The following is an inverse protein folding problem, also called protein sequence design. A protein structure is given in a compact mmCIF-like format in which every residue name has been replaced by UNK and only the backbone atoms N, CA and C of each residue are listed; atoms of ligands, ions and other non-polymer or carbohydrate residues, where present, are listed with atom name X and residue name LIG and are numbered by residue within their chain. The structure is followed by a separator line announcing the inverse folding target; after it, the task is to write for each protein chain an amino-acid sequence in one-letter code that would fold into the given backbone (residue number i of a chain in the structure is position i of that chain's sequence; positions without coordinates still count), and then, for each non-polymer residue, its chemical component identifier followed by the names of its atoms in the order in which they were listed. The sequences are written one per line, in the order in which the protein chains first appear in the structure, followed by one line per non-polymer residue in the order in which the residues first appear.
data_IF_028480338548
#
_entry.id   IF_028480338548
#
_cell.length_a   1.000
_cell.length_b   1.000
_cell.length_c   1.000
_cell.angle_alpha   90.00
_cell.angle_beta   90.00
_cell.angle_gamma   90.00
#
_symmetry.space_group_name_H-M   'P 1'
#
loop_
_entity.id
_entity.type
_entity.pdbx_description
1 polymer ?
#
# COMPACT_ATOMS: atom_id res chain seq x y z
N UNK A 1 13.13 37.69 -86.70
CA UNK A 1 14.41 38.02 -85.87
C UNK A 1 13.59 38.04 -84.55
N UNK A 2 14.16 36.83 -84.01
CA UNK A 2 14.13 37.09 -82.26
C UNK A 2 14.39 35.62 -81.70
N UNK A 3 15.37 35.16 -81.67
CA UNK A 3 16.11 34.43 -81.01
C UNK A 3 15.48 34.55 -79.35
N UNK A 4 15.23 33.14 -78.61
CA UNK A 4 15.22 32.70 -77.72
C UNK A 4 15.81 31.01 -77.47
N UNK A 5 17.10 31.30 -76.61
CA UNK A 5 17.86 30.22 -75.80
C UNK A 5 17.35 29.21 -75.42
N UNK A 6 16.98 28.12 -75.78
CA UNK A 6 16.77 26.88 -74.67
C UNK A 6 18.18 26.65 -73.83
N UNK A 7 18.20 27.06 -72.80
CA UNK A 7 19.96 26.49 -71.99
C UNK A 7 19.12 25.04 -71.36
N UNK A 8 19.98 23.93 -71.94
CA UNK A 8 19.72 22.28 -71.83
C UNK A 8 20.92 22.63 -70.13
N UNK A 9 20.12 22.62 -68.78
CA UNK A 9 20.64 22.64 -67.24
C UNK A 9 20.65 20.96 -67.48
N UNK A 10 22.09 20.73 -67.61
CA UNK A 10 22.60 18.97 -67.08
C UNK A 10 23.15 19.33 -65.82
N UNK A 11 21.42 18.91 -64.64
CA UNK A 11 22.26 18.57 -63.03
C UNK A 11 22.51 16.96 -63.65
N UNK A 12 23.10 16.43 -63.37
CA UNK A 12 23.68 15.33 -62.50
C UNK A 12 24.95 15.09 -61.37
N UNK A 13 24.03 15.46 -59.83
CA UNK A 13 24.58 15.19 -58.87
C UNK A 13 25.00 14.08 -58.84
N UNK A 14 26.89 13.43 -58.37
CA UNK A 14 27.11 12.43 -57.55
C UNK A 14 28.11 11.78 -58.16
N UNK A 15 29.02 12.32 -58.04
CA UNK A 15 30.00 11.81 -57.03
C UNK A 15 31.36 12.03 -57.23
N UNK A 16 31.67 12.94 -56.15
CA UNK A 16 32.64 13.18 -55.91
C UNK A 16 33.60 12.28 -55.39
N UNK A 17 34.46 11.91 -55.98
CA UNK A 17 35.77 11.23 -55.28
C UNK A 17 36.58 11.98 -55.65
N UNK A 18 37.30 12.53 -54.76
CA UNK A 18 38.64 13.69 -55.05
C UNK A 18 39.75 12.22 -55.49
N UNK A 19 40.27 13.27 -56.90
CA UNK A 19 41.93 12.32 -57.04
C UNK A 19 41.95 12.14 -58.65
N UNK A 20 41.91 13.37 -58.89
CA UNK A 20 43.12 14.21 -60.02
C UNK A 20 43.31 14.14 -61.06
N UNK A 21 43.18 15.30 -62.07
CA UNK A 21 44.11 15.37 -63.38
C UNK A 21 43.33 15.50 -64.66
N UNK A 22 43.33 16.81 -65.11
CA UNK A 22 43.48 16.78 -66.47
C UNK A 22 41.88 17.02 -67.16
N UNK A 23 41.21 18.11 -67.87
CA UNK A 23 41.58 19.05 -68.71
C UNK A 23 42.21 18.41 -70.21
N UNK A 24 41.21 18.81 -71.31
CA UNK A 24 41.77 18.75 -72.36
C UNK A 24 42.39 17.12 -73.42
N UNK A 25 41.65 16.62 -74.26
CA UNK A 25 41.20 17.06 -75.33
C UNK A 25 40.73 16.12 -76.36
N UNK A 26 39.53 16.78 -76.80
CA UNK A 26 38.48 15.97 -77.83
C UNK A 26 39.51 16.14 -78.83
N UNK A 27 39.71 15.47 -79.76
CA UNK A 27 39.73 14.83 -81.51
C UNK A 27 40.34 13.99 -82.00
N UNK A 28 39.78 12.37 -82.22
CA UNK A 28 39.71 11.92 -82.97
C UNK A 28 38.64 11.35 -83.98
N UNK A 29 37.86 11.87 -84.31
CA UNK A 29 36.19 11.42 -84.83
C UNK A 29 36.74 10.01 -86.06
N UNK A 30 36.03 9.14 -85.57
CA UNK A 30 35.28 8.21 -86.18
C UNK A 30 34.53 7.39 -85.91
N UNK A 31 33.25 7.33 -86.16
CA UNK A 31 31.88 6.23 -86.45
C UNK A 31 31.90 6.01 -84.96
N UNK A 32 30.30 6.77 -84.39
CA UNK A 32 29.73 5.36 -84.08
C UNK A 32 28.40 6.85 -83.83
N UNK A 33 27.93 6.65 -85.13
CA UNK A 33 26.47 6.75 -85.32
C UNK A 33 25.75 6.20 -84.17
N UNK A 34 24.95 6.53 -82.97
CA UNK A 34 24.42 6.21 -82.08
C UNK A 34 23.08 6.67 -83.10
N UNK A 35 22.32 6.11 -83.94
CA UNK A 35 21.02 6.06 -84.04
C UNK A 35 20.31 7.08 -83.32
N UNK A 36 19.67 8.28 -83.99
CA UNK A 36 18.51 8.99 -82.77
C UNK A 36 17.60 8.07 -82.95
N UNK A 37 16.64 7.35 -83.59
CA UNK A 37 16.35 6.33 -82.79
C UNK A 37 16.51 5.35 -81.70
N UNK A 38 17.98 4.93 -81.82
CA UNK A 38 17.78 3.65 -80.62
C UNK A 38 18.10 4.55 -79.17
N UNK A 39 18.75 5.78 -79.41
CA UNK A 39 18.80 6.67 -78.10
C UNK A 39 17.09 7.21 -77.63
N UNK A 40 16.54 7.00 -78.79
CA UNK A 40 14.41 7.30 -78.52
C UNK A 40 14.24 6.15 -77.85
N UNK A 41 14.39 4.94 -78.22
CA UNK A 41 13.90 4.32 -77.66
C UNK A 41 14.57 3.13 -76.43
N UNK A 42 15.87 3.43 -75.99
CA UNK A 42 16.79 3.55 -75.34
C UNK A 42 15.99 4.59 -73.77
N UNK A 43 15.65 5.61 -74.17
CA UNK A 43 14.73 6.62 -73.13
C UNK A 43 13.06 6.33 -72.93
N UNK A 44 12.69 5.70 -74.05
CA UNK A 44 11.39 5.30 -73.96
C UNK A 44 11.18 3.63 -73.18
N UNK A 45 12.22 2.77 -73.09
CA UNK A 45 12.13 1.82 -72.23
C UNK A 45 12.59 1.72 -71.20
N UNK A 46 13.32 2.95 -70.55
CA UNK A 46 13.69 3.44 -69.46
C UNK A 46 12.97 3.83 -68.67
N UNK A 47 11.96 4.61 -69.70
CA UNK A 47 10.63 5.72 -68.92
C UNK A 47 9.31 4.96 -68.60
N UNK A 48 9.20 3.55 -69.61
CA UNK A 48 8.14 2.75 -69.54
C UNK A 48 8.90 1.84 -68.01
N UNK A 49 9.77 1.54 -68.13
CA UNK A 49 10.39 0.58 -66.44
C UNK A 49 10.30 1.36 -65.17
N UNK A 50 10.56 2.99 -65.63
CA UNK A 50 10.04 3.71 -64.47
C UNK A 50 9.00 3.98 -63.73
N UNK A 51 8.29 3.64 -64.98
CA UNK A 51 6.45 3.67 -64.66
C UNK A 51 5.80 2.43 -64.50
N UNK A 52 6.46 1.30 -64.72
CA UNK A 52 6.27 0.14 -64.18
C UNK A 52 6.71 0.12 -62.62
N UNK A 53 7.80 0.46 -62.06
CA UNK A 53 8.54 0.42 -60.84
C UNK A 53 7.49 1.84 -59.90
N UNK A 54 7.21 2.36 -60.31
CA UNK A 54 6.46 3.56 -59.53
C UNK A 54 4.93 2.65 -60.00
N UNK A 55 4.22 2.64 -60.47
CA UNK A 55 2.85 1.67 -60.25
C UNK A 55 2.87 0.17 -59.20
N UNK A 56 4.09 -0.44 -59.91
CA UNK A 56 4.62 -1.27 -58.36
C UNK A 56 4.83 -0.78 -56.54
N UNK A 57 5.32 0.52 -56.73
CA UNK A 57 5.92 0.93 -55.63
C UNK A 57 4.17 1.65 -54.71
N UNK A 58 3.79 2.50 -55.45
CA UNK A 58 1.99 2.83 -55.51
C UNK A 58 1.19 2.26 -54.88
N UNK A 59 1.16 0.71 -55.23
CA UNK A 59 0.49 -0.18 -55.12
C UNK A 59 0.75 -1.03 -53.54
N UNK A 60 2.30 -1.39 -53.62
CA UNK A 60 2.93 -1.65 -52.21
C UNK A 60 2.63 -0.65 -50.30
N UNK A 61 2.82 0.69 -51.59
CA UNK A 61 2.19 1.18 -50.20
C UNK A 61 0.42 1.97 -49.65
N UNK A 62 -0.14 1.28 -50.95
CA UNK A 62 -1.69 1.40 -50.64
C UNK A 62 -1.82 0.29 -49.67
N UNK A 63 -1.25 -1.05 -50.13
CA UNK A 63 -1.55 -2.21 -49.21
C UNK A 63 -0.73 -2.05 -47.70
N UNK A 64 0.31 -1.38 -47.68
CA UNK A 64 0.81 -1.23 -46.59
C UNK A 64 0.05 -0.25 -45.68
N UNK A 65 -0.66 0.94 -46.25
CA UNK A 65 -1.42 1.88 -45.80
C UNK A 65 -2.80 1.50 -45.41
N UNK A 66 -3.15 -0.11 -45.93
CA UNK A 66 -4.71 -0.75 -45.32
C UNK A 66 -3.75 -1.63 -44.49
N UNK A 67 -2.79 -2.64 -44.08
CA UNK A 67 -2.40 -3.05 -43.07
C UNK A 67 -2.03 -2.04 -41.98
N UNK A 68 -1.12 -0.98 -41.78
CA UNK A 68 -1.20 0.17 -40.93
C UNK A 68 -2.72 0.10 -40.60
N UNK A 69 -4.28 0.55 -41.49
CA UNK A 69 -5.48 0.98 -40.84
C UNK A 69 -5.90 -0.05 -40.05
N UNK A 70 -5.32 -1.69 -40.33
CA UNK A 70 -5.98 -2.29 -39.73
C UNK A 70 -4.96 -2.96 -38.50
N UNK A 71 -3.89 -2.34 -37.98
CA UNK A 71 -3.18 -2.32 -37.00
C UNK A 71 -3.93 -1.47 -36.26
N UNK A 72 -3.94 0.04 -36.61
CA UNK A 72 -4.58 0.70 -35.92
C UNK A 72 -5.95 0.46 -35.14
N UNK A 73 -6.80 0.16 -35.91
CA UNK A 73 -8.44 -0.26 -35.84
C UNK A 73 -8.17 -1.80 -34.40
N UNK A 74 -7.22 -2.31 -34.55
CA UNK A 74 -6.89 -3.63 -33.87
C UNK A 74 -6.35 -3.03 -32.54
N UNK A 75 -5.51 -1.85 -32.34
CA UNK A 75 -4.69 -1.78 -31.02
C UNK A 75 -6.54 -0.18 -30.37
N UNK A 76 -6.37 0.02 -31.41
CA UNK A 76 -7.38 0.94 -30.47
C UNK A 76 -9.03 -0.21 -30.11
N UNK A 77 -9.15 -1.15 -30.52
CA UNK A 77 -9.92 -2.21 -30.60
C UNK A 77 -9.23 -2.73 -28.46
N UNK A 78 -8.29 -3.35 -28.75
CA UNK A 78 -7.26 -3.92 -27.76
C UNK A 78 -7.35 -2.33 -25.94
N UNK A 79 -7.05 -1.69 -26.53
CA UNK A 79 -7.33 -0.63 -25.69
C UNK A 79 -8.54 0.08 -25.28
N UNK A 80 -9.46 -0.48 -25.69
CA UNK A 80 -10.89 -0.75 -25.51
C UNK A 80 -11.15 -1.38 -24.94
N UNK A 81 -11.00 -2.80 -25.27
CA UNK A 81 -11.00 -3.42 -24.04
C UNK A 81 -10.66 -3.59 -23.00
N UNK A 82 -8.76 -3.68 -23.09
CA UNK A 82 -8.50 -3.24 -21.80
C UNK A 82 -9.16 -1.95 -20.80
N UNK A 83 -9.17 -1.17 -21.47
CA UNK A 83 -9.93 0.14 -20.20
C UNK A 83 -11.65 -0.55 -19.99
N UNK A 84 -12.13 -1.24 -20.60
CA UNK A 84 -13.44 -1.85 -19.78
C UNK A 84 -13.33 -2.90 -19.06
N UNK A 85 -12.53 -3.56 -18.65
CA UNK A 85 -11.10 -4.47 -17.50
C UNK A 85 -11.19 -3.56 -16.68
N UNK A 86 -10.79 -2.69 -17.14
CA UNK A 86 -9.83 -1.94 -15.66
C UNK A 86 -11.18 -1.05 -14.77
N UNK A 87 -12.43 -0.88 -15.88
CA UNK A 87 -13.33 0.30 -15.61
C UNK A 87 -14.56 -0.80 -14.25
N UNK A 88 -14.50 -1.73 -14.74
CA UNK A 88 -15.75 -2.73 -14.13
C UNK A 88 -15.86 -2.92 -12.50
N UNK A 89 -16.87 -2.11 -11.89
CA UNK A 89 -17.03 -2.64 -10.87
C UNK A 89 -17.01 -4.28 -10.88
N UNK A 90 -16.36 -4.71 -9.65
CA UNK A 90 -16.73 -6.03 -9.17
C UNK A 90 -18.02 -6.72 -8.38
N UNK A 91 -18.97 -7.66 -8.91
CA UNK A 91 -19.79 -7.96 -8.14
C UNK A 91 -19.01 -8.84 -6.72
N UNK A 92 -19.79 -8.40 -5.59
CA UNK A 92 -19.68 -9.14 -4.57
C UNK A 92 -18.76 -10.02 -3.71
N UNK A 93 -19.46 -10.92 -4.78
CA UNK A 93 -18.43 -12.59 -4.87
C UNK A 93 -17.15 -12.69 -5.67
N UNK A 94 -17.11 -12.04 -6.72
CA UNK A 94 -15.77 -11.44 -7.43
C UNK A 94 -14.94 -10.92 -6.40
N UNK A 95 -15.32 -9.83 -6.13
CA UNK A 95 -14.49 -9.22 -4.57
C UNK A 95 -13.86 -10.41 -3.72
N UNK A 96 -14.96 -11.33 -3.11
CA UNK A 96 -14.35 -11.96 -2.37
C UNK A 96 -13.84 -13.25 -2.57
N UNK A 97 -14.17 -13.76 -4.14
CA UNK A 97 -12.85 -14.71 -4.71
C UNK A 97 -11.67 -13.97 -5.05
N UNK A 98 -11.51 -13.16 -5.06
CA UNK A 98 -10.12 -12.32 -5.18
C UNK A 98 -9.17 -11.73 -4.17
N UNK A 99 -9.95 -11.36 -3.00
CA UNK A 99 -9.54 -11.34 -1.24
C UNK A 99 -9.49 -12.58 -0.82
N UNK A 100 -10.59 -13.34 -0.54
CA UNK A 100 -10.82 -14.23 0.54
C UNK A 100 -8.98 -15.19 0.68
N UNK A 101 -8.65 -15.78 -0.62
CA UNK A 101 -7.39 -16.56 -0.07
C UNK A 101 -6.23 -15.78 0.24
N UNK A 102 -6.30 -14.70 0.13
CA UNK A 102 -4.66 -14.12 0.44
C UNK A 102 -5.13 -13.48 2.11
N UNK A 103 -6.09 -13.40 2.36
CA UNK A 103 -6.87 -13.00 4.21
C UNK A 103 -6.63 -14.34 5.06
N UNK A 104 -5.42 -14.00 6.50
CA UNK A 104 -5.04 -14.81 7.21
C UNK A 104 -6.15 -14.21 8.89
N UNK A 105 -6.37 -15.23 9.19
CA UNK A 105 -6.47 -15.58 10.60
C UNK A 105 -5.10 -15.30 11.86
N UNK A 106 -4.77 -14.44 12.21
CA UNK A 106 -3.68 -14.28 13.04
C UNK A 106 -3.70 -14.79 14.63
N UNK A 107 -3.35 -15.57 15.00
CA UNK A 107 -3.30 -15.78 16.71
C UNK A 107 -2.15 -15.83 17.10
N UNK A 108 -1.63 -15.45 18.42
CA UNK A 108 -0.70 -14.84 19.00
C UNK A 108 -0.82 -15.33 20.65
N UNK A 109 -0.27 -15.45 21.49
CA UNK A 109 -0.04 -15.53 22.83
C UNK A 109 -1.17 -15.03 23.64
N UNK A 110 -1.32 -13.84 23.41
CA UNK A 110 -1.95 -12.37 23.31
C UNK A 110 -3.22 -12.04 22.88
N UNK A 111 -3.97 -12.77 22.00
CA UNK A 111 -4.63 -12.74 21.31
C UNK A 111 -4.97 -12.93 19.83
N UNK A 112 -6.18 -12.56 19.23
CA UNK A 112 -6.05 -12.80 17.84
C UNK A 112 -6.15 -11.72 16.97
N UNK A 113 -6.68 -11.52 16.02
CA UNK A 113 -6.50 -10.44 14.32
C UNK A 113 -6.82 -10.91 13.20
N UNK A 114 -6.50 -9.97 12.54
CA UNK A 114 -6.60 -10.68 11.26
C UNK A 114 -5.41 -10.25 10.03
N UNK A 115 -5.15 -10.30 9.11
CA UNK A 115 -4.19 -9.92 8.32
C UNK A 115 -4.55 -9.79 6.47
N UNK A 116 -3.12 -9.70 6.08
CA UNK A 116 -3.44 -10.03 4.62
C UNK A 116 -1.78 -10.33 3.84
N UNK A 117 -1.71 -11.17 3.25
CA UNK A 117 -0.73 -11.74 2.32
C UNK A 117 -0.33 -10.56 0.94
N UNK A 118 0.84 -10.12 0.97
CA UNK A 118 1.10 -9.17 0.44
C UNK A 118 2.04 -9.25 -0.77
N UNK A 119 2.50 -10.13 -0.74
CA UNK A 119 3.26 -10.81 -1.56
C UNK A 119 3.27 -12.54 -1.97
N UNK A 120 3.85 -12.93 -3.39
CA UNK A 120 3.68 -14.31 -3.73
C UNK A 120 4.57 -15.48 -2.21
N UNK A 121 5.88 -14.29 -1.41
CA UNK A 121 6.47 -15.03 -0.59
C UNK A 121 5.86 -15.64 0.58
N UNK A 122 4.97 -14.52 0.90
CA UNK A 122 4.47 -14.88 2.04
C UNK A 122 4.82 -13.85 3.54
N UNK A 123 4.79 -12.70 3.08
CA UNK A 123 4.59 -11.59 3.50
C UNK A 123 3.42 -11.07 3.94
N UNK A 124 3.00 -11.00 5.35
CA UNK A 124 1.76 -10.63 5.63
C UNK A 124 1.60 -8.96 6.03
N UNK A 125 0.78 -8.64 5.76
CA UNK A 125 0.64 -7.24 6.45
C UNK A 125 -0.72 -7.21 7.57
N UNK A 126 -0.42 -6.52 8.90
CA UNK A 126 -1.44 -6.93 9.60
C UNK A 126 -1.03 -5.58 10.59
N UNK A 127 -1.68 -5.27 11.63
CA UNK A 127 -1.44 -4.51 12.65
C UNK A 127 -0.73 -3.86 13.98
N UNK A 128 0.05 -3.47 13.96
CA UNK A 128 1.19 -3.37 14.93
C UNK A 128 0.42 -4.17 16.59
N UNK A 129 -0.25 -3.49 17.37
CA UNK A 129 -1.32 -3.87 17.97
C UNK A 129 -1.71 -5.56 18.01
N UNK A 130 -2.04 -6.13 16.93
CA UNK A 130 -2.15 -7.31 16.83
C UNK A 130 -1.56 -8.99 17.55
N UNK A 131 -0.49 -8.19 17.01
CA UNK A 131 1.44 -8.80 17.44
C UNK A 131 2.04 -8.18 18.73
N UNK A 132 1.64 -7.35 19.24
CA UNK A 132 2.47 -6.36 20.05
C UNK A 132 2.92 -7.43 21.22
N UNK A 133 4.06 -7.57 21.95
CA UNK A 133 4.37 -7.46 22.85
C UNK A 133 5.09 -9.64 22.35
N UNK A 134 4.95 -10.02 21.36
CA UNK A 134 5.18 -11.44 20.55
C UNK A 134 6.69 -11.32 19.60
N UNK A 135 6.94 -12.23 19.50
CA UNK A 135 7.77 -12.16 18.37
C UNK A 135 7.66 -13.14 17.30
N UNK A 136 6.59 -14.29 17.85
CA UNK A 136 5.81 -15.18 16.66
C UNK A 136 4.29 -15.45 16.82
N UNK A 137 3.50 -15.60 16.08
CA UNK A 137 2.54 -15.85 15.62
C UNK A 137 2.10 -17.06 14.83
N UNK A 138 0.94 -17.77 15.42
CA UNK A 138 0.01 -19.08 14.43
C UNK A 138 -0.89 -18.26 13.32
N UNK A 139 -0.61 -18.70 11.84
CA UNK A 139 -1.39 -17.67 10.99
C UNK A 139 -2.46 -18.96 10.15
N UNK A 140 -3.66 -19.11 10.28
CA UNK A 140 -4.28 -19.67 9.89
C UNK A 140 -4.80 -19.46 8.24
N UNK A 141 -3.95 -20.26 7.47
CA UNK A 141 -4.62 -19.87 5.93
C UNK A 141 -5.58 -19.62 5.46
N UNK A 142 -6.63 -19.55 4.66
CA UNK A 142 -7.70 -19.82 3.89
C UNK A 142 -8.24 -21.28 3.65
N UNK A 143 -6.93 -22.13 3.25
CA UNK A 143 -7.09 -23.13 3.20
C UNK A 143 -6.92 -24.01 4.13
N UNK A 144 -7.42 -23.23 5.58
CA UNK A 144 -6.97 -24.40 6.70
C UNK A 144 -5.88 -24.61 7.32
N UNK A 145 -4.83 -24.36 6.73
CA UNK A 145 -3.19 -24.87 7.39
C UNK A 145 -2.87 -23.91 8.07
N UNK A 146 -2.52 -24.25 9.16
CA UNK A 146 -1.82 -23.73 10.23
C UNK A 146 -0.27 -23.49 10.15
N UNK A 147 0.58 -22.05 9.82
CA UNK A 147 1.97 -22.15 9.93
C UNK A 147 2.38 -21.12 10.63
N UNK A 148 3.66 -20.96 11.28
CA UNK A 148 4.36 -19.74 12.38
C UNK A 148 4.82 -18.89 11.36
N UNK A 149 4.37 -18.11 12.14
CA UNK A 149 5.08 -16.74 11.57
C UNK A 149 5.88 -16.00 12.05
N UNK A 150 6.75 -15.37 12.12
CA UNK A 150 7.68 -14.30 12.78
C UNK A 150 7.45 -12.99 12.40
N UNK A 151 7.50 -11.98 13.16
CA UNK A 151 7.20 -10.61 13.19
C UNK A 151 8.69 -10.23 12.89
N UNK A 152 8.76 -9.47 11.62
CA UNK A 152 9.90 -8.97 10.50
C UNK A 152 10.34 -7.43 11.05
N UNK A 153 8.94 -6.50 11.44
CA UNK A 153 9.43 -5.46 11.74
C UNK A 153 7.56 -4.91 11.98
N UNK A 154 7.36 -3.26 13.01
CA UNK A 154 6.44 -2.62 12.67
C UNK A 154 7.07 -1.42 13.18
N UNK A 155 5.94 -0.70 12.48
CA UNK A 155 5.32 0.62 13.06
C UNK A 155 4.50 0.99 14.12
N UNK A 156 4.27 1.09 15.19
CA UNK A 156 3.98 1.15 16.27
C UNK A 156 3.11 2.88 15.77
N UNK A 157 3.91 3.68 15.49
CA UNK A 157 2.53 5.01 15.36
C UNK A 157 1.90 4.76 14.89
N UNK A 158 2.07 4.25 13.22
CA UNK A 158 1.05 4.01 12.52
C UNK A 158 0.13 2.75 12.38
N UNK A 159 0.62 1.96 13.62
CA UNK A 159 0.19 0.63 14.06
C UNK A 159 -0.19 -0.36 12.74
N UNK A 160 0.72 -0.35 12.21
CA UNK A 160 1.00 -1.66 11.15
C UNK A 160 2.45 -2.74 11.79
N UNK A 161 2.18 -3.98 10.99
CA UNK A 161 3.65 -5.02 11.58
C UNK A 161 3.36 -5.67 10.06
N UNK A 162 4.46 -6.25 10.03
CA UNK A 162 5.24 -7.26 8.59
C UNK A 162 5.68 -8.67 9.45
N UNK A 163 4.66 -9.73 9.25
CA UNK A 163 4.86 -11.01 9.34
C UNK A 163 5.39 -11.80 8.48
N UNK A 164 6.18 -12.76 8.67
CA UNK A 164 6.58 -13.24 7.54
C UNK A 164 6.63 -15.02 7.74
N UNK A 165 5.54 -15.43 6.90
CA UNK A 165 5.39 -17.35 6.76
C UNK A 165 6.86 -17.52 5.99
N UNK A 166 7.15 -19.24 6.19
CA UNK A 166 7.91 -19.75 5.25
C UNK A 166 7.01 -20.16 3.57
N UNK A 167 7.39 -20.60 3.04
CA UNK A 167 6.85 -20.85 1.67
C UNK A 167 6.98 -19.76 0.17
N UNK A 168 6.14 -20.26 -0.77
CA UNK A 168 6.30 -19.41 -1.88
C UNK A 168 4.90 -19.82 -3.02
N UNK A 169 4.45 -18.76 -3.61
CA UNK A 169 2.98 -19.04 -4.32
C UNK A 169 1.82 -19.10 -3.61
N UNK A 170 2.08 -18.24 -2.52
CA UNK A 170 0.89 -17.82 -1.91
C UNK A 170 0.23 -16.83 -2.76
N UNK A 171 -1.31 -16.96 -2.49
CA UNK A 171 -2.29 -15.57 -2.96
C UNK A 171 -1.82 -14.81 -2.20
N UNK A 172 -1.97 -13.58 -3.07
CA UNK A 172 -1.58 -12.32 -2.49
C UNK A 172 -2.99 -10.90 -2.78
N UNK A 173 -2.95 -10.15 -1.94
CA UNK A 173 -3.83 -8.98 -2.36
C UNK A 173 -3.26 -8.07 -3.34
N UNK A 174 -4.15 -7.25 -4.01
CA UNK A 174 -3.61 -6.15 -4.79
C UNK A 174 -3.81 -4.90 -3.73
N UNK A 175 -2.94 -4.20 -3.96
CA UNK A 175 -2.56 -3.17 -3.38
C UNK A 175 -3.81 -1.76 -4.62
N UNK A 176 -5.05 -1.14 -4.11
CA UNK A 176 -5.64 0.40 -4.85
C UNK A 176 -4.48 1.45 -4.66
N UNK A 177 -5.27 2.76 -4.53
CA UNK A 177 -4.59 4.14 -4.62
C UNK A 177 -6.17 5.02 -3.59
N UNK A 178 -5.49 4.61 -1.95
CA UNK A 178 -6.33 5.39 -1.37
C UNK A 178 -6.65 6.89 -1.30
N UNK A 179 -5.79 7.66 -1.93
CA UNK A 179 -5.98 8.52 -2.26
C UNK A 179 -6.57 9.18 -3.40
N UNK A 180 -7.50 8.59 -4.07
CA UNK A 180 -8.43 8.39 -4.89
C UNK A 180 -9.86 8.51 -4.39
N UNK A 181 -10.01 8.15 -3.14
CA UNK A 181 -11.33 7.50 -2.28
C UNK A 181 -12.06 8.52 -2.05
N UNK A 182 -13.02 8.75 -2.36
CA UNK A 182 -13.87 9.89 -1.39
C UNK A 182 -15.04 9.39 -0.97
N UNK A 183 -15.59 10.22 0.12
CA UNK A 183 -17.16 9.83 0.66
C UNK A 183 -18.10 9.93 -0.20
N UNK A 184 -18.92 8.69 0.64
CA UNK A 184 -20.08 8.02 -0.25
C UNK A 184 -19.15 7.01 -1.42
N UNK A 185 -17.62 6.29 -1.89
CA UNK A 185 -17.40 5.47 -2.32
C UNK A 185 -17.83 4.02 -1.39
N UNK A 186 -18.41 3.03 -2.81
CA UNK A 186 -18.54 1.41 -1.55
C UNK A 186 -17.01 1.13 -1.26
N UNK A 187 -17.09 0.51 -0.24
CA UNK A 187 -16.19 -0.25 0.39
C UNK A 187 -16.40 -1.67 1.16
N UNK A 188 -15.51 -2.47 1.40
CA UNK A 188 -15.50 -4.03 2.33
C UNK A 188 -14.58 -4.18 2.83
N UNK A 189 -14.99 -4.68 4.30
CA UNK A 189 -14.23 -5.26 4.71
C UNK A 189 -13.91 -6.24 5.03
N UNK A 190 -12.85 -7.11 5.17
CA UNK A 190 -12.60 -8.92 4.93
C UNK A 190 -11.73 -9.12 6.32
N UNK A 191 -11.87 -9.63 6.88
CA UNK A 191 -11.43 -10.17 8.18
C UNK A 191 -12.16 -11.04 9.28
N UNK A 192 -11.85 -11.42 10.27
CA UNK A 192 -12.55 -12.65 11.41
C UNK A 192 -12.71 -11.87 12.98
N UNK A 193 -14.33 -11.57 12.67
CA UNK A 193 -14.59 -10.61 14.17
C UNK A 193 -14.60 -11.25 15.13
N UNK A 194 -14.42 -11.20 15.99
CA UNK A 194 -14.38 -11.16 17.52
C UNK A 194 -13.19 -12.32 17.48
N UNK A 195 -12.30 -12.69 16.77
CA UNK A 195 -11.17 -13.73 16.69
C UNK A 195 -11.99 -15.23 16.14
N UNK A 196 -13.23 -14.79 15.70
CA UNK A 196 -14.28 -16.29 15.46
C UNK A 196 -13.10 -17.20 14.25
N UNK A 197 -12.65 -18.32 14.81
CA UNK A 197 -12.50 -19.03 13.31
C UNK A 197 -13.40 -19.07 12.46
N UNK A 198 -13.10 -19.77 11.34
CA UNK A 198 -13.74 -19.82 10.38
C UNK A 198 -14.03 -19.15 8.47
N UNK A 199 -14.67 -19.07 7.89
CA UNK A 199 -14.89 -18.06 7.11
C UNK A 199 -14.73 -16.97 6.80
N UNK A 200 -13.31 -16.43 6.13
CA UNK A 200 -13.39 -14.68 6.09
C UNK A 200 -14.64 -14.06 6.21
N UNK A 201 -15.04 -13.28 6.73
CA UNK A 201 -16.10 -12.01 7.38
C UNK A 201 -16.38 -11.11 5.84
N UNK A 202 -16.95 -10.84 5.16
CA UNK A 202 -17.37 -10.02 3.93
C UNK A 202 -18.37 -8.85 4.93
N UNK A 203 -17.80 -7.63 4.89
CA UNK A 203 -19.24 -6.58 4.89
C UNK A 203 -19.20 -5.71 3.87
N UNK A 204 -20.45 -4.92 3.87
CA UNK A 204 -20.04 -3.89 2.49
C UNK A 204 -20.84 -2.42 3.56
N UNK A 205 -19.83 -1.28 3.04
CA UNK A 205 -20.09 0.04 3.46
C UNK A 205 -19.76 0.71 2.47
N UNK A 206 -19.58 2.21 3.17
CA UNK A 206 -19.29 3.42 2.42
C UNK A 206 -18.42 4.17 2.97
N UNK A 207 -17.42 4.85 2.31
CA UNK A 207 -16.57 5.61 3.37
C UNK A 207 -17.28 7.07 3.67
N UNK A 208 -17.14 7.27 4.64
CA UNK A 208 -17.85 8.49 5.88
C UNK A 208 -17.12 9.42 5.64
N UNK A 209 -16.11 9.75 5.59
CA UNK A 209 -15.10 10.67 5.93
C UNK A 209 -13.75 10.35 6.01
N UNK A 210 -12.97 11.54 5.71
CA UNK A 210 -11.47 11.02 6.03
C UNK A 210 -11.17 11.91 7.00
N UNK A 211 -10.50 11.34 8.58
CA UNK A 211 -9.90 11.74 9.49
C UNK A 211 -8.69 12.02 9.55
N UNK A 212 -8.10 13.50 9.92
CA UNK A 212 -6.65 13.77 10.29
C UNK A 212 -6.62 14.00 12.00
N UNK A 213 -5.91 12.98 12.79
CA UNK A 213 -5.53 13.46 14.43
C UNK A 213 -4.14 13.24 14.90
N UNK A 214 -4.10 13.85 15.12
CA UNK A 214 -2.43 14.29 16.08
C UNK A 214 -1.14 13.57 14.64
N UNK A 215 -1.88 14.10 13.52
CA UNK A 215 -0.94 13.86 12.51
C UNK A 215 -1.04 12.60 11.59
N UNK A 216 -1.76 11.76 11.94
CA UNK A 216 -2.07 10.09 11.84
C UNK A 216 -3.58 10.36 10.67
N UNK A 217 -3.73 9.88 9.72
CA UNK A 217 -4.83 9.78 9.04
C UNK A 217 -5.60 8.55 8.60
N UNK A 218 -6.89 8.62 8.55
CA UNK A 218 -7.75 7.63 8.87
C UNK A 218 -9.02 7.60 8.11
N UNK A 219 -9.44 6.91 6.99
CA UNK A 219 -10.88 6.31 6.61
C UNK A 219 -11.82 6.20 7.32
N UNK A 220 -13.09 7.07 7.60
CA UNK A 220 -13.88 6.32 8.08
C UNK A 220 -14.95 5.86 7.31
N UNK A 221 -15.57 4.42 7.87
CA UNK A 221 -16.75 3.67 7.10
C UNK A 221 -17.83 3.22 8.01
N UNK A 222 -19.10 3.18 6.94
CA UNK A 222 -19.65 2.53 7.54
C UNK A 222 -20.19 1.41 7.28
N UNK A 223 -19.08 0.34 7.25
CA UNK A 223 -19.09 -0.98 7.51
C UNK A 223 -18.98 -1.28 8.66
N UNK A 224 -19.43 -2.44 8.77
CA UNK A 224 -19.11 -3.22 10.59
C UNK A 224 -17.42 -3.55 10.40
N UNK A 225 -17.15 -3.00 11.39
CA UNK A 225 -16.27 -3.86 12.16
C UNK A 225 -16.16 -3.83 13.74
N UNK A 226 -15.44 -5.12 14.07
CA UNK A 226 -15.41 -5.50 15.25
C UNK A 226 -14.01 -5.76 15.72
N UNK A 227 -13.75 -5.91 17.08
CA UNK A 227 -12.26 -6.42 17.15
C UNK A 227 -12.38 -7.90 16.58
N UNK A 228 -10.82 -8.10 16.62
CA UNK A 228 -10.69 -9.50 15.31
C UNK A 228 -10.62 -9.37 13.84
N UNK A 229 -11.10 -7.77 13.46
CA UNK A 229 -11.13 -7.57 11.88
C UNK A 229 -9.64 -6.88 11.73
N UNK A 230 -9.48 -5.82 12.87
CA UNK A 230 -8.17 -5.27 12.90
C UNK A 230 -6.81 -6.30 12.32
N UNK A 231 -6.15 -5.36 11.21
CA UNK A 231 -4.92 -6.13 10.24
C UNK A 231 -5.86 -6.63 9.19
N UNK A 232 -6.95 -6.80 8.59
CA UNK A 232 -7.24 -7.59 7.75
C UNK A 232 -7.83 -6.28 6.33
N UNK A 233 -8.32 -6.87 5.66
CA UNK A 233 -8.36 -5.65 4.57
C UNK A 233 -9.32 -4.84 4.37
N UNK A 234 -9.25 -3.67 3.86
CA UNK A 234 -10.48 -2.54 3.17
C UNK A 234 -10.28 -2.27 2.24
N UNK A 235 -11.30 -3.21 0.96
CA UNK A 235 -11.34 -3.38 -0.56
C UNK A 235 -12.25 -2.26 -0.96
N UNK A 236 -11.85 -1.35 -1.89
CA UNK A 236 -12.55 -0.83 -3.23
C UNK A 236 -13.50 -1.90 -4.07
N UNK A 237 -14.41 -0.95 -4.49
CA UNK A 237 -15.32 -2.01 -5.73
C UNK A 237 -14.73 -2.69 -6.48
N UNK A 238 -12.88 -2.49 -6.71
CA UNK A 238 -12.38 -2.99 -8.04
C UNK A 238 -11.32 -4.41 -6.83
N UNK A 239 -12.05 -4.56 -5.26
CA UNK A 239 -11.47 -5.19 -5.15
C UNK A 239 -9.60 -5.29 -4.29
N UNK A 240 -9.50 -3.68 -4.95
CA UNK A 240 -8.11 -3.68 -4.52
C UNK A 240 -7.68 -2.76 -2.91
N UNK A 241 -6.88 -3.44 -2.33
CA UNK A 241 -6.83 -2.71 -0.50
C UNK A 241 -6.29 -1.35 -0.80
N UNK A 242 -7.26 -0.37 -0.56
CA UNK A 242 -7.54 0.73 0.17
C UNK A 242 -6.99 1.15 1.65
N UNK A 243 -7.40 0.27 2.26
CA UNK A 243 -6.87 0.54 3.72
C UNK A 243 -6.62 -0.91 4.54
N UNK A 244 -6.32 -0.48 6.01
CA UNK A 244 -5.69 -1.78 6.54
C UNK A 244 -6.94 -1.48 7.64
N UNK A 245 -8.07 -2.51 8.01
CA UNK A 245 -9.14 -2.66 9.26
C UNK A 245 -8.77 -2.21 10.40
N UNK A 246 -8.84 -1.12 11.08
CA UNK A 246 -8.42 -0.98 12.64
C UNK A 246 -10.04 -0.35 13.27
N UNK A 247 -9.96 -1.53 14.24
CA UNK A 247 -10.98 -1.52 15.37
C UNK A 247 -10.75 -0.27 16.33
N UNK A 248 -9.69 0.05 16.44
CA UNK A 248 -8.83 0.49 17.52
C UNK A 248 -8.84 2.41 17.22
N UNK A 249 -9.88 2.96 17.80
CA UNK A 249 -9.69 3.99 17.90
C UNK A 249 -10.67 4.84 18.94
N UNK A 250 -10.47 5.03 20.26
CA UNK A 250 -10.70 5.82 20.76
C UNK A 250 -10.75 7.31 21.00
N UNK A 251 -11.28 7.89 20.13
CA UNK A 251 -11.72 9.55 19.55
C UNK A 251 -12.96 9.48 20.82
N UNK A 252 -12.79 9.85 21.95
CA UNK A 252 -14.19 10.36 23.02
C UNK A 252 -14.50 11.73 22.73
N UNK A 253 -15.67 12.05 22.06
CA UNK A 253 -16.34 13.01 21.66
C UNK A 253 -17.17 13.24 23.26
N UNK A 254 -17.42 14.22 24.08
CA UNK A 254 -18.35 14.59 25.10
C UNK A 254 -18.25 13.22 25.77
N UNK A 255 -17.49 12.72 26.40
CA UNK A 255 -17.62 11.27 27.61
C UNK A 255 -18.20 10.38 26.97
N UNK A 256 -18.63 10.47 25.56
CA UNK A 256 -19.59 8.59 24.72
C UNK A 256 -17.65 8.25 24.14
N UNK A 257 -17.42 6.65 24.52
CA UNK A 257 -16.67 5.72 24.18
C UNK A 257 -16.99 5.99 22.21
N UNK A 258 -16.75 6.50 21.82
CA UNK A 258 -17.23 6.29 19.84
C UNK A 258 -16.40 5.28 19.42
N UNK A 259 -15.52 4.18 20.44
CA UNK A 259 -15.10 3.02 20.03
C UNK A 259 -15.99 2.26 19.39
N UNK A 260 -17.60 2.42 19.96
CA UNK A 260 -18.53 1.64 19.34
C UNK A 260 -19.12 1.92 17.71
N UNK A 261 -19.12 3.63 17.42
CA UNK A 261 -19.82 4.28 16.59
C UNK A 261 -18.42 3.99 15.60
N UNK A 262 -16.85 4.95 15.37
CA UNK A 262 -16.28 4.92 14.41
C UNK A 262 -15.70 3.72 13.94
N UNK A 263 -15.61 3.36 12.77
CA UNK A 263 -15.46 2.24 11.88
C UNK A 263 -14.15 2.90 11.14
N UNK A 264 -12.75 2.48 11.20
CA UNK A 264 -11.71 2.95 10.66
C UNK A 264 -10.41 1.96 10.25
N UNK A 265 -9.89 3.02 9.12
CA UNK A 265 -9.17 2.15 8.08
C UNK A 265 -7.87 2.79 8.37
N UNK A 266 -6.38 2.05 8.22
CA UNK A 266 -5.36 3.07 7.80
C UNK A 266 -5.47 3.26 5.88
N UNK A 267 -4.81 4.11 5.77
CA UNK A 267 -5.40 4.64 3.80
C UNK A 267 -3.91 3.59 3.93
N UNK A 268 -3.86 2.91 2.88
CA UNK A 268 -2.84 2.14 2.40
C UNK A 268 -1.60 2.79 1.54
N UNK A 269 -1.68 3.88 0.83
CA UNK A 269 -0.75 4.62 0.63
C UNK A 269 -0.06 5.44 1.56
N UNK A 270 -0.43 5.75 3.14
CA UNK A 270 0.40 5.85 3.90
C UNK A 270 1.65 4.42 4.25
N UNK A 271 1.15 3.72 4.15
CA UNK A 271 2.17 2.27 4.32
C UNK A 271 2.83 1.73 3.44
N UNK A 272 2.73 2.14 2.05
CA UNK A 272 3.14 1.23 1.27
C UNK A 272 4.80 1.82 0.96
N UNK A 273 4.94 3.47 1.25
CA UNK A 273 6.27 3.78 1.45
C UNK A 273 7.44 3.17 2.13
N UNK A 274 6.62 2.73 3.39
CA UNK A 274 7.84 1.95 4.96
C UNK A 274 7.59 0.82 4.66
N UNK A 275 6.82 0.22 3.69
CA UNK A 275 6.79 -1.71 3.21
C UNK A 275 8.39 -2.07 3.02
N UNK A 276 9.16 -1.54 1.95
CA UNK A 276 10.69 -2.34 1.96
C UNK A 276 11.49 -1.74 3.54
N UNK A 277 11.54 -0.89 4.48
CA UNK A 277 11.71 -1.13 5.54
C UNK A 277 11.67 -1.54 6.12
N UNK A 278 10.11 -1.87 6.20
CA UNK A 278 9.33 -3.30 7.27
C UNK A 278 9.64 -4.41 6.89
N UNK A 279 9.91 -4.58 6.09
CA UNK A 279 10.35 -5.76 4.85
C UNK A 279 11.81 -6.14 5.28
N UNK A 280 12.85 -5.14 5.01
CA UNK A 280 13.98 -5.50 5.05
C UNK A 280 14.98 -5.86 6.58
N UNK A 281 14.02 -5.31 7.15
CA UNK A 281 14.00 -5.50 9.06
C UNK A 281 15.33 -4.19 9.21
N UNK A 282 15.32 -3.43 7.89
CA UNK A 282 16.61 -2.82 8.18
C UNK A 282 17.15 -1.93 9.31
N UNK A 283 18.48 -2.55 10.18
CA UNK A 283 19.49 -1.42 11.08
C UNK A 283 18.72 -0.50 11.79
N UNK A 284 17.92 -1.80 12.29
CA UNK A 284 17.68 -0.98 13.72
C UNK A 284 17.33 -2.49 14.90
N UNK A 285 18.51 -3.34 15.06
CA UNK A 285 18.66 -3.85 15.81
C UNK A 285 18.65 -3.43 17.39
N UNK A 286 18.34 -2.02 17.49
CA UNK A 286 18.61 -1.31 18.71
C UNK A 286 16.86 -1.04 18.95
N UNK A 287 16.21 -1.88 17.92
CA UNK A 287 14.44 -1.97 18.34
C UNK A 287 14.10 -3.95 18.88
N UNK A 288 15.14 -4.66 18.80
CA UNK A 288 14.80 -5.90 19.40
C UNK A 288 14.24 -5.33 21.33
N UNK A 289 14.80 -4.56 21.16
CA UNK A 289 14.61 -3.51 22.82
C UNK A 289 12.65 -3.10 22.72
N UNK A 290 12.18 -4.18 22.95
CA UNK A 290 10.95 -4.11 23.28
C UNK A 290 10.42 -3.40 24.14
N UNK A 291 9.54 -2.61 24.67
CA UNK A 291 9.18 -1.88 25.77
C UNK A 291 8.57 -2.85 26.69
N UNK A 292 8.73 -3.07 28.18
CA UNK A 292 8.14 -4.24 28.70
C UNK A 292 6.74 -3.40 28.86
N UNK A 293 5.88 -4.37 28.85
CA UNK A 293 4.30 -3.92 29.35
C UNK A 293 3.43 -5.00 30.01
N UNK A 294 2.34 -4.40 30.79
CA UNK A 294 1.54 -5.45 31.27
C UNK A 294 0.49 -4.40 31.60
N UNK A 295 -0.54 -5.30 32.28
CA UNK A 295 -1.76 -4.62 32.92
C UNK A 295 -1.62 -4.08 34.38
N UNK A 296 -2.13 -2.58 34.22
CA UNK A 296 -2.33 -1.83 35.29
C UNK A 296 -3.76 -1.32 36.15
N UNK A 297 -4.46 -1.96 36.58
CA UNK A 297 -5.50 -1.41 37.72
C UNK A 297 -5.58 0.30 37.85
N UNK A 298 -5.96 1.03 37.49
CA UNK A 298 -5.72 2.77 37.85
C UNK A 298 -6.98 2.88 38.63
N UNK A 299 -6.51 3.57 39.71
CA UNK A 299 -7.81 3.95 40.57
C UNK A 299 -8.01 5.52 40.38
N UNK A 300 -8.56 5.75 41.17
CA UNK A 300 -9.56 7.28 41.40
C UNK A 300 -10.37 7.28 42.98
N UNK A 301 -9.80 8.18 43.61
CA UNK A 301 -10.44 7.91 44.88
C UNK A 301 -10.91 9.41 45.40
N UNK A 302 -11.16 9.72 43.89
CA UNK A 302 -11.86 11.32 43.76
C UNK A 302 -13.48 10.97 43.77
N UNK A 303 -14.51 11.63 43.84
CA UNK A 303 -15.97 11.89 43.76
C UNK A 303 -16.37 12.45 42.57
N UNK A 304 -15.19 12.29 41.52
CA UNK A 304 -15.23 13.05 40.05
C UNK A 304 -14.65 11.90 38.92
N UNK A 305 -14.87 11.70 38.06
CA UNK A 305 -14.17 10.87 36.56
C UNK A 305 -12.97 11.82 36.49
N UNK A 306 -12.04 10.47 36.48
CA UNK A 306 -10.80 11.47 35.74
C UNK A 306 -10.09 11.17 34.26
N UNK A 307 -9.87 11.70 33.49
CA UNK A 307 -9.65 11.48 32.26
C UNK A 307 -7.90 11.81 32.75
N UNK A 308 -7.15 10.69 32.13
CA UNK A 308 -5.63 10.64 31.39
C UNK A 308 -5.48 10.97 30.23
N UNK A 309 -4.55 11.71 29.73
CA UNK A 309 -4.16 11.64 28.30
C UNK A 309 -3.14 10.65 27.99
N UNK A 310 -2.98 10.48 26.66
CA UNK A 310 -2.45 9.34 25.81
C UNK A 310 -0.71 9.50 26.56
N UNK A 311 -0.15 8.37 26.62
CA UNK A 311 0.94 9.08 27.19
C UNK A 311 1.49 9.36 28.98
N UNK A 312 -0.08 9.89 29.37
CA UNK A 312 0.18 9.79 31.07
C UNK A 312 1.25 8.60 31.36
N UNK A 313 2.04 9.43 32.15
CA UNK A 313 3.00 8.65 33.23
C UNK A 313 2.85 7.96 34.63
N UNK A 314 3.22 6.83 35.01
CA UNK A 314 2.89 5.97 35.72
C UNK A 314 4.23 5.69 36.36
N UNK A 315 4.78 6.10 37.91
CA UNK A 315 5.98 5.49 38.05
C UNK A 315 6.04 4.30 38.77
N UNK A 316 6.45 3.29 39.06
CA UNK A 316 6.83 2.60 40.12
C UNK A 316 7.76 2.43 41.19
N UNK A 317 8.15 2.27 42.32
CA UNK A 317 8.67 2.23 43.15
C UNK A 317 10.25 2.73 42.91
N UNK A 318 10.86 1.88 42.25
CA UNK A 318 12.39 1.65 41.46
C UNK A 318 12.64 2.82 40.19
N UNK A 319 11.27 4.20 40.26
CA UNK A 319 11.40 4.92 39.57
C UNK A 319 11.27 4.63 37.49
N UNK A 320 10.91 3.61 37.43
CA UNK A 320 10.61 2.90 35.80
C UNK A 320 8.96 3.64 36.09
N UNK A 321 9.61 4.02 34.75
CA UNK A 321 7.62 4.57 33.72
C UNK A 321 7.46 3.92 32.88
N UNK A 322 6.09 4.22 33.19
CA UNK A 322 5.04 3.69 32.62
C UNK A 322 4.17 4.58 31.59
N UNK A 323 3.56 4.11 30.42
CA UNK A 323 2.71 4.93 30.08
C UNK A 323 1.70 4.63 29.37
N UNK A 324 0.20 4.52 29.76
CA UNK A 324 -1.12 4.61 29.30
C UNK A 324 -0.75 4.85 27.40
N UNK A 325 -1.14 3.56 26.65
CA UNK A 325 -0.83 4.23 24.82
C UNK A 325 -2.11 4.81 24.25
N UNK A 326 -2.93 5.22 25.41
CA UNK A 326 -4.53 5.84 24.91
C UNK A 326 -4.74 6.21 26.09
N UNK A 327 -5.90 7.63 26.32
CA UNK A 327 -6.36 8.44 26.83
C UNK A 327 -7.67 7.59 27.34
N UNK A 328 -7.80 7.62 28.78
CA UNK A 328 -8.47 6.55 29.63
C UNK A 328 -9.26 7.48 30.48
N UNK A 329 -10.27 7.40 30.87
CA UNK A 329 -11.55 8.09 32.08
C UNK A 329 -11.36 7.06 33.13
N UNK A 330 -10.95 7.44 34.10
CA UNK A 330 -11.07 6.19 35.50
C UNK A 330 -12.76 7.20 36.23
N UNK A 331 -13.58 6.23 36.55
CA UNK A 331 -14.66 6.97 37.08
C UNK A 331 -14.80 7.53 38.43
N UNK A 332 -15.25 8.09 38.91
CA UNK A 332 -15.65 8.57 40.37
C UNK A 332 -15.61 7.14 41.16
N UNK A 333 -15.36 7.41 42.29
CA UNK A 333 -15.56 6.51 43.67
C UNK A 333 -16.82 6.16 43.84
N UNK A 334 -17.60 5.33 44.03
CA UNK A 334 -18.55 4.92 44.72
C UNK A 334 -18.61 4.39 46.08
N UNK A 335 -19.00 5.06 47.09
CA UNK A 335 -18.64 5.51 48.54
C UNK A 335 -17.52 5.06 48.93
N UNK A 336 -17.04 4.53 49.38
CA UNK A 336 -15.74 4.07 50.49
C UNK A 336 -14.61 3.86 49.31
N UNK A 337 -15.04 2.81 48.07
CA UNK A 337 -14.71 2.16 46.64
C UNK A 337 -14.19 2.87 45.98
N UNK A 338 -12.81 3.22 45.28
CA UNK A 338 -12.05 3.35 44.65
C UNK A 338 -12.71 3.24 43.33
N UNK A 339 -13.22 4.12 42.35
CA UNK A 339 -13.06 3.70 40.48
C UNK A 339 -12.22 3.40 40.03
N UNK A 340 -12.33 2.66 39.27
CA UNK A 340 -11.32 1.65 38.60
C UNK A 340 -11.42 1.50 37.29
N UNK A 341 -9.92 1.61 36.47
CA UNK A 341 -9.64 0.39 35.18
C UNK A 341 -8.94 0.03 35.03
N UNK A 342 -8.80 -1.38 34.24
CA UNK A 342 -7.72 -1.80 33.71
C UNK A 342 -7.27 -1.43 32.21
N UNK A 343 -6.11 -0.77 32.01
CA UNK A 343 -5.48 -0.60 30.78
C UNK A 343 -3.78 -1.48 30.70
N UNK A 344 -3.76 -2.00 29.76
CA UNK A 344 -2.40 -2.07 29.05
C UNK A 344 -1.61 -1.16 28.99
N UNK A 345 -0.67 -1.06 29.62
CA UNK A 345 1.01 -0.23 29.95
C UNK A 345 2.16 -0.21 29.26
N UNK A 346 2.82 0.47 28.93
CA UNK A 346 4.33 0.72 28.48
C UNK A 346 5.58 1.16 28.98
N UNK A 347 6.29 0.32 29.19
CA UNK A 347 7.86 1.03 29.61
C UNK A 347 8.08 2.65 28.47
N UNK A 348 8.54 3.48 29.27
CA UNK A 348 8.46 4.77 28.33
C UNK A 348 10.15 4.47 27.82
N UNK A 349 10.50 3.29 28.07
CA UNK A 349 11.98 3.43 27.77
C UNK A 349 12.57 1.66 27.42
N UNK A 350 13.11 1.07 26.82
CA UNK A 350 13.26 -0.26 26.28
C UNK A 350 13.67 -0.55 27.96
N UNK A 351 14.53 -1.97 27.39
CA UNK A 351 15.58 -2.57 28.63
C UNK A 351 14.76 -3.11 29.72
N UNK A 352 15.51 -4.74 30.19
CA UNK A 352 15.31 -5.45 30.59
C UNK A 352 14.86 -5.18 32.10
N UNK A 353 15.26 -4.21 32.78
CA UNK A 353 15.02 -3.26 33.99
C UNK A 353 13.83 -2.74 33.94
N UNK A 354 12.89 -2.86 32.99
CA UNK A 354 11.39 -2.55 33.16
C UNK A 354 11.13 -3.86 33.27
N UNK A 355 11.34 -5.22 33.27
CA UNK A 355 10.66 -6.64 33.35
C UNK A 355 10.87 -6.19 35.23
N UNK A 356 9.44 -5.47 35.80
CA UNK A 356 9.07 -5.38 37.43
C UNK A 356 8.38 -6.55 37.60
N UNK A 357 8.25 -7.24 38.99
CA UNK A 357 7.13 -7.97 39.50
C UNK A 357 5.96 -6.89 39.60
N UNK A 358 4.84 -7.84 39.75
CA UNK A 358 3.66 -6.93 40.47
C UNK A 358 4.17 -5.89 41.67
N UNK A 359 3.59 -4.65 41.31
CA UNK A 359 3.77 -3.54 41.94
C UNK A 359 2.62 -2.25 41.84
N UNK A 360 3.26 -1.34 42.91
CA UNK A 360 2.20 -0.11 42.97
C UNK A 360 2.89 0.87 41.96
N UNK A 361 1.99 2.31 41.71
CA UNK A 361 2.27 2.76 40.50
C UNK A 361 1.75 4.15 40.88
N UNK A 362 2.81 5.13 41.12
CA UNK A 362 2.03 6.74 41.18
C UNK A 362 1.82 7.64 39.70
N UNK A 363 0.95 8.26 39.80
CA UNK A 363 1.21 9.63 39.21
C UNK A 363 2.18 10.77 39.20
N UNK A 364 3.41 10.73 38.71
CA UNK A 364 4.34 11.73 38.92
C UNK A 364 4.30 13.09 38.51
N UNK A 365 2.74 13.24 37.89
CA UNK A 365 2.63 14.77 37.58
C UNK A 365 1.88 15.54 38.34
N UNK A 366 1.09 14.94 39.38
CA UNK A 366 0.50 15.09 40.67
C UNK A 366 1.37 15.13 41.88
N UNK A 367 2.67 15.31 41.79
CA UNK A 367 3.67 14.86 42.84
C UNK A 367 3.28 16.52 43.59
N UNK A 368 3.43 16.18 44.74
CA UNK A 368 3.67 17.83 45.39
C UNK A 368 2.36 18.62 45.63
N UNK A 369 0.73 17.75 44.85
CA UNK A 369 -0.29 17.90 44.69
C UNK A 369 -0.98 17.48 45.99
N UNK A 370 -2.38 17.87 46.31
CA UNK A 370 -3.30 16.93 47.15
C UNK A 370 -3.65 15.65 46.37
N UNK A 371 -3.61 15.50 45.31
CA UNK A 371 -4.09 14.65 44.07
C UNK A 371 -3.43 13.62 44.05
N UNK A 372 -1.86 13.83 44.68
CA UNK A 372 -0.56 12.60 44.42
C UNK A 372 -1.00 11.11 45.07
N UNK A 373 -1.99 11.05 46.09
CA UNK A 373 -2.63 10.24 47.08
C UNK A 373 -4.18 9.39 46.46
N UNK A 374 -4.42 10.41 45.38
CA UNK A 374 -5.98 9.51 45.04
C UNK A 374 -6.28 9.22 43.64
N UNK A 375 -5.02 9.55 43.44
CA UNK A 375 -4.54 8.53 41.83
C UNK A 375 -3.21 7.44 41.90
N UNK A 376 -3.54 6.17 41.56
CA UNK A 376 -2.32 5.44 41.57
C UNK A 376 -2.93 4.34 41.17
N UNK A 377 -1.61 3.29 40.47
CA UNK A 377 -1.57 1.93 39.62
C UNK A 377 -1.61 0.83 40.45
N UNK A 378 -2.25 -0.35 40.11
CA UNK A 378 -1.17 -1.14 40.20
C UNK A 378 -1.29 -2.04 39.41
N UNK A 379 -0.14 -3.24 39.01
CA UNK A 379 -0.27 -3.88 38.46
C UNK A 379 -0.18 -5.76 39.34
N UNK A 380 -1.36 -6.53 39.18
CA UNK A 380 -1.18 -7.71 39.80
C UNK A 380 -0.72 -8.67 38.99
N UNK A 381 0.07 -8.67 37.86
CA UNK A 381 0.95 -9.75 36.87
C UNK A 381 1.96 -9.02 36.75
N UNK A 382 3.58 -9.23 36.19
CA UNK A 382 4.64 -8.74 36.18
C UNK A 382 4.73 -7.70 34.87
N UNK A 383 5.07 -6.83 34.83
CA UNK A 383 5.42 -6.31 33.48
C UNK A 383 6.75 -6.92 32.91
N UNK A 384 6.42 -7.41 31.72
CA UNK A 384 7.57 -8.26 30.82
C UNK A 384 7.51 -7.99 29.56
N UNK A 385 8.53 -8.15 28.54
CA UNK A 385 8.93 -8.81 27.10
C UNK A 385 10.05 -6.99 26.89
N UNK A 386 10.33 -6.30 28.45
CA UNK A 386 11.53 -5.39 28.00
C UNK A 386 12.24 -6.18 28.06
N UNK A 387 13.65 -5.52 26.97
CA UNK A 387 14.53 -6.20 26.29
C UNK A 387 15.56 -4.86 26.23
#
# INVERSE_FOLDING_TARGET
MKKKTIKLILIVLGLAVFGGGGYLTVNKLAEYKIDKAQQEELQTKEKEQLQAQVASTTAEVENLKKELGGVKAAEQKRVSEAQKNTNSKLSNAEIIAKNKPAVVYIQTSSGSGSGMIIDSNGTILTNAHVVLGVQNATIKLSDSRQVAAFVVGRDENLDVAILKISGANYPYVEFGDSSSVQQGDDVFTLGFPFGLEGEVSFKEGTVSRRLVNEGASYIEISAEIHGGNSGGPLVNIRGQVIGINTAQYGLQAEGVLLGETLKLAIPINNVQPKLAQLKAGTENLKWLASRAYGTMTIFNDTDIPQRFIRNTRFESPNGKIFRIPQSVTIPAKTGNVPGSITSTVFADTTGPEYNIPPTNFTVPGFKGTDRYNLFYGHSYQPMSGGN
#
